data_IF_382291508238
#
_entry.id   IF_382291508238
#
_cell.length_a   1.000
_cell.length_b   1.000
_cell.length_c   1.000
_cell.angle_alpha   90.00
_cell.angle_beta   90.00
_cell.angle_gamma   90.00
#
_symmetry.space_group_name_H-M   'P 1'
#
loop_
_entity.id
_entity.type
_entity.pdbx_description
1 polymer ?
#
# COMPACT_ATOMS: atom_id res chain seq x y z
N UNK A 1 19.24 -17.40 29.46
CA UNK A 1 18.18 -15.49 30.04
C UNK A 1 16.97 -15.49 29.12
N UNK A 2 15.85 -15.20 29.65
CA UNK A 2 15.04 -14.82 29.20
C UNK A 2 14.72 -13.46 28.75
N UNK A 3 14.23 -13.04 27.24
CA UNK A 3 15.07 -11.66 26.81
C UNK A 3 13.31 -11.41 27.01
N UNK A 4 13.57 -9.86 27.36
CA UNK A 4 12.38 -8.88 27.82
C UNK A 4 11.73 -8.70 26.06
N UNK A 5 10.19 -9.41 26.42
CA UNK A 5 9.42 -8.84 25.15
C UNK A 5 9.79 -7.21 24.76
N UNK A 6 9.86 -7.32 23.36
CA UNK A 6 9.77 -6.28 22.44
C UNK A 6 8.74 -5.84 22.86
N UNK A 7 7.83 -4.24 23.11
CA UNK A 7 6.57 -4.04 22.66
C UNK A 7 6.20 -4.18 21.55
N UNK A 8 5.50 -5.28 21.02
CA UNK A 8 4.97 -4.81 19.37
C UNK A 8 3.89 -3.61 18.90
N UNK A 9 4.85 -2.69 19.24
CA UNK A 9 3.78 -1.29 18.97
C UNK A 9 3.93 -1.48 16.93
N UNK A 10 2.36 -1.56 17.34
CA UNK A 10 1.95 -1.90 15.55
C UNK A 10 2.40 -0.37 14.99
N UNK A 11 2.86 -0.11 14.31
CA UNK A 11 2.92 1.65 13.37
C UNK A 11 1.20 2.00 13.29
N UNK A 12 1.19 3.07 13.87
CA UNK A 12 -0.12 3.42 14.41
C UNK A 12 -0.27 4.40 12.41
N UNK A 13 -0.03 3.49 11.37
CA UNK A 13 0.08 3.96 10.12
C UNK A 13 -1.77 3.76 10.06
N UNK A 14 -2.53 5.15 9.45
CA UNK A 14 -3.70 5.35 8.68
C UNK A 14 -3.38 5.60 7.36
N UNK A 15 -3.29 4.38 6.53
CA UNK A 15 -3.33 4.02 5.12
C UNK A 15 -4.34 4.90 3.97
N UNK A 16 -5.48 4.71 5.19
CA UNK A 16 -7.07 5.34 4.34
C UNK A 16 -6.97 6.89 4.60
N UNK A 17 -6.51 7.32 5.47
CA UNK A 17 -6.53 8.71 6.02
C UNK A 17 -5.19 9.44 4.73
N UNK A 18 -4.00 8.73 4.81
CA UNK A 18 -2.75 8.96 3.73
C UNK A 18 -3.42 9.20 2.59
N UNK A 19 -3.88 8.09 1.77
CA UNK A 19 -4.49 8.33 0.60
C UNK A 19 -5.15 8.94 0.00
N UNK A 20 -6.38 9.12 1.23
CA UNK A 20 -7.64 10.47 0.52
C UNK A 20 -7.28 11.51 0.82
N UNK A 21 -5.95 12.07 2.04
CA UNK A 21 -5.70 13.24 1.85
C UNK A 21 -4.76 13.52 0.55
N UNK A 22 -3.62 12.70 0.14
CA UNK A 22 -3.35 12.54 -0.92
C UNK A 22 -4.54 13.21 -2.28
N UNK A 23 -5.98 12.92 -1.84
CA UNK A 23 -6.40 12.74 -3.33
C UNK A 23 -6.46 11.77 -4.25
N UNK A 24 -6.56 11.16 -3.78
CA UNK A 24 -6.33 9.21 -4.59
C UNK A 24 -8.06 9.18 -4.82
N UNK A 25 -8.03 9.01 -5.93
CA UNK A 25 -9.52 8.44 -6.48
C UNK A 25 -9.60 7.37 -7.01
N UNK A 26 -8.64 6.98 -7.60
CA UNK A 26 -8.49 5.40 -7.87
C UNK A 26 -7.34 4.47 -8.12
N UNK A 27 -7.71 2.96 -8.00
CA UNK A 27 -6.77 2.01 -7.27
C UNK A 27 -4.96 2.48 -7.81
N UNK A 28 -4.99 2.93 -9.13
CA UNK A 28 -3.83 3.44 -9.87
C UNK A 28 -3.26 4.60 -9.30
N UNK A 29 -3.94 5.80 -8.69
CA UNK A 29 -3.40 7.02 -8.18
C UNK A 29 -2.86 6.64 -6.54
N UNK A 30 -3.39 5.46 -5.78
CA UNK A 30 -3.16 4.94 -4.95
C UNK A 30 -1.64 4.32 -4.89
N UNK A 31 -1.68 3.16 -6.36
CA UNK A 31 -0.18 2.85 -6.06
C UNK A 31 1.07 3.75 -6.29
N UNK A 32 0.49 4.56 -7.52
CA UNK A 32 2.01 5.79 -7.83
C UNK A 32 2.11 6.82 -6.57
N UNK A 33 1.03 7.11 -5.92
CA UNK A 33 1.11 7.65 -4.29
C UNK A 33 2.08 6.65 -3.40
N UNK A 34 1.98 5.87 -3.36
CA UNK A 34 2.60 4.64 -2.48
C UNK A 34 3.95 4.44 -3.04
N UNK A 35 4.07 4.62 -4.46
CA UNK A 35 5.59 4.21 -4.94
C UNK A 35 6.42 5.49 -4.44
N UNK A 36 5.57 6.54 -5.22
CA UNK A 36 6.46 7.50 -4.94
C UNK A 36 7.27 7.95 -2.87
N UNK A 37 6.16 7.70 -2.00
CA UNK A 37 6.27 7.68 -0.89
C UNK A 37 7.36 6.95 -0.44
N UNK A 38 7.26 5.22 -0.62
CA UNK A 38 7.93 3.80 -0.13
C UNK A 38 9.07 3.68 -1.18
N UNK A 39 9.15 3.99 -2.48
CA UNK A 39 10.19 3.33 -3.21
C UNK A 39 11.08 4.43 -3.60
N UNK A 40 12.47 4.40 -3.79
CA UNK A 40 13.95 5.23 -4.46
C UNK A 40 13.57 5.20 -5.77
N UNK A 41 12.93 3.65 -6.37
CA UNK A 41 13.01 3.78 -7.62
C UNK A 41 11.90 3.48 -8.25
N UNK A 42 11.15 3.92 -9.72
CA UNK A 42 10.01 3.84 -10.21
C UNK A 42 9.45 2.46 -10.31
N UNK A 43 8.16 2.02 -10.14
CA UNK A 43 7.70 0.74 -10.67
C UNK A 43 7.73 0.63 -12.39
N UNK A 44 7.96 -0.32 -13.26
CA UNK A 44 7.13 -0.09 -14.42
C UNK A 44 5.85 -0.33 -14.60
N UNK A 45 5.66 0.13 -15.77
CA UNK A 45 4.24 0.24 -15.64
C UNK A 45 3.60 -1.14 -15.67
N UNK A 46 3.94 -2.10 -15.81
CA UNK A 46 2.82 -3.71 -16.52
C UNK A 46 3.07 -3.91 -14.37
N UNK A 47 4.11 -3.66 -13.58
CA UNK A 47 3.82 -3.88 -12.39
C UNK A 47 2.71 -2.84 -11.17
N UNK A 48 2.97 -2.04 -11.84
CA UNK A 48 2.16 -0.42 -12.02
C UNK A 48 0.51 -1.34 -11.58
N UNK A 49 0.14 -1.82 -13.21
CA UNK A 49 -1.12 -1.99 -13.64
C UNK A 49 -1.27 -3.38 -12.46
N UNK A 50 -0.29 -4.16 -12.29
CA UNK A 50 -0.52 -5.59 -11.70
C UNK A 50 -1.02 -5.01 -10.24
N UNK A 51 -0.36 -4.12 -9.42
CA UNK A 51 -0.78 -4.18 -8.14
C UNK A 51 -2.27 -3.08 -8.00
N UNK A 52 -2.51 -2.00 -9.11
CA UNK A 52 -3.78 -1.44 -9.16
C UNK A 52 -4.81 -2.46 -9.04
N UNK A 53 -4.50 -3.74 -10.32
CA UNK A 53 -6.13 -4.13 -10.20
C UNK A 53 -5.79 -5.36 -8.90
N UNK A 54 -5.11 -5.70 -8.39
CA UNK A 54 -4.76 -6.36 -7.15
C UNK A 54 -5.61 -5.67 -6.36
N UNK A 55 -5.83 -3.95 -6.08
CA UNK A 55 -5.99 -3.24 -5.20
C UNK A 55 -7.94 -3.14 -5.43
N UNK A 56 -8.22 -2.78 -6.68
CA UNK A 56 -9.36 -3.17 -7.35
C UNK A 56 -10.07 -4.64 -6.84
N UNK A 57 -9.71 -5.55 -6.99
CA UNK A 57 -10.01 -6.91 -6.55
C UNK A 57 -10.02 -7.30 -4.99
N UNK A 58 -9.07 -6.60 -4.39
CA UNK A 58 -9.63 -6.51 -3.04
C UNK A 58 -10.53 -5.62 -2.37
N UNK A 59 -10.85 -4.58 -3.13
CA UNK A 59 -11.77 -3.86 -2.99
C UNK A 59 -12.80 -3.84 -3.03
N UNK A 60 -13.36 -4.68 -4.18
CA UNK A 60 -14.36 -4.83 -5.21
C UNK A 60 -14.57 -3.41 -5.80
N UNK A 61 -13.72 -2.64 -5.88
CA UNK A 61 -14.40 -1.55 -6.54
C UNK A 61 -12.91 -0.50 -7.00
N UNK A 62 -13.40 0.19 -8.06
CA UNK A 62 -12.28 1.65 -7.77
C UNK A 62 -12.45 2.83 -7.75
N UNK A 63 -13.43 3.01 -6.80
CA UNK A 63 -13.94 4.43 -6.06
C UNK A 63 -13.37 4.12 -4.77
N UNK A 64 -12.06 4.75 -4.27
CA UNK A 64 -11.34 4.98 -3.29
C UNK A 64 -11.81 5.55 -1.88
N UNK A 65 -13.12 6.51 -2.68
CA UNK A 65 -13.65 7.26 -1.62
C UNK A 65 -14.90 6.44 -0.44
N UNK A 66 -15.69 5.40 -1.44
CA UNK A 66 -16.44 4.09 -1.70
C UNK A 66 -15.77 3.66 -0.53
N UNK A 67 -14.87 3.23 -0.24
CA UNK A 67 -13.98 2.40 0.71
C UNK A 67 -13.34 2.94 1.57
N UNK A 68 -13.77 4.36 1.93
CA UNK A 68 -13.03 4.81 3.06
C UNK A 68 -13.39 4.23 4.49
N UNK A 69 -14.28 3.33 4.47
CA UNK A 69 -14.58 2.53 5.71
C UNK A 69 -14.01 1.21 5.96
N UNK A 70 -13.52 0.46 4.89
CA UNK A 70 -13.12 -0.36 4.90
C UNK A 70 -11.56 -0.64 3.87
N UNK A 71 -11.03 0.15 3.66
CA UNK A 71 -10.06 0.07 2.75
C UNK A 71 -8.34 0.14 3.30
N UNK A 72 -8.77 0.27 4.98
CA UNK A 72 -7.50 0.24 5.07
C UNK A 72 -6.90 -0.87 5.46
N UNK A 73 -6.96 -2.47 5.67
CA UNK A 73 -7.03 -3.57 5.06
C UNK A 73 -6.08 -4.32 4.09
N UNK A 74 -6.74 -3.89 2.86
CA UNK A 74 -6.53 -3.54 1.82
C UNK A 74 -5.12 -3.30 1.05
N UNK A 75 -5.14 -1.75 1.98
CA UNK A 75 -4.13 -0.57 1.20
C UNK A 75 -2.79 -1.69 2.01
N UNK A 76 -3.08 -1.97 3.52
CA UNK A 76 -1.40 -2.83 4.38
C UNK A 76 -1.25 -3.83 3.49
N UNK A 77 -2.60 -4.97 2.62
CA UNK A 77 -2.16 -6.49 2.06
C UNK A 77 -1.12 -5.29 0.78
N UNK A 78 -1.60 -4.40 0.18
CA UNK A 78 -0.91 -3.96 -0.99
C UNK A 78 0.35 -3.10 -0.63
N UNK A 79 0.71 -2.64 0.51
CA UNK A 79 1.87 -1.83 1.41
C UNK A 79 2.72 -3.27 1.14
N UNK A 80 2.12 -4.12 1.85
CA UNK A 80 3.13 -5.39 2.36
C UNK A 80 3.71 -6.52 0.64
N UNK A 81 2.72 -6.62 -0.16
CA UNK A 81 3.34 -6.59 -1.60
C UNK A 81 3.94 -6.33 -2.12
N UNK A 82 3.61 -4.71 -1.90
CA UNK A 82 5.03 -3.32 -2.64
C UNK A 82 5.94 -3.82 -1.83
N UNK A 83 6.30 -3.54 -1.00
CA UNK A 83 7.61 -3.73 0.38
C UNK A 83 7.97 -5.20 0.47
N UNK A 84 7.52 -6.02 -0.21
CA UNK A 84 7.90 -7.82 -0.05
C UNK A 84 8.56 -7.84 -1.31
N UNK A 85 8.72 -6.99 -2.56
CA UNK A 85 9.18 -7.46 -3.91
C UNK A 85 10.60 -7.56 -4.02
N UNK A 86 11.26 -8.84 -4.00
CA UNK A 86 12.50 -8.94 -3.71
C UNK A 86 13.33 -8.17 -5.17
N UNK A 87 12.68 -7.57 -5.85
CA UNK A 87 13.11 -6.70 -7.12
C UNK A 87 14.26 -5.86 -7.03
N UNK A 88 13.84 -5.21 -5.77
CA UNK A 88 14.98 -3.92 -4.97
C UNK A 88 16.06 -4.90 -3.85
N UNK A 89 16.40 -5.74 -3.85
CA UNK A 89 17.04 -6.29 -3.47
C UNK A 89 18.51 -5.93 -4.76
N UNK A 90 18.83 -4.81 -5.07
CA UNK A 90 20.24 -4.62 -5.66
C UNK A 90 21.40 -4.82 -5.10
N UNK A 91 22.35 -5.70 -5.05
CA UNK A 91 23.09 -6.82 -4.23
C UNK A 91 24.37 -5.40 -3.63
#
# INVERSE_FOLDING_TARGET
ERVKPISRTVARLDLTGMVLNAGCSTPEDVVSYLERRFLSVQLDAATRHKLAAFLEQELGTRDMRATSTYAEDSLRLLLHVLLSRPEYQLG
#
